data_IF_025244481738
#
_entry.id   IF_025244481738
#
_cell.length_a   1.000
_cell.length_b   1.000
_cell.length_c   1.000
_cell.angle_alpha   90.00
_cell.angle_beta   90.00
_cell.angle_gamma   90.00
#
_symmetry.space_group_name_H-M   'P 1'
#
loop_
_entity.id
_entity.type
_entity.pdbx_description
1 polymer ?
#
# COMPACT_ATOMS: atom_id res chain seq x y z
N UNK A 1 5.86 -56.20 37.54
CA UNK A 1 4.58 -55.98 36.88
C UNK A 1 4.39 -54.02 36.98
N UNK A 2 5.10 -53.55 37.74
CA UNK A 2 4.62 -51.90 37.51
C UNK A 2 5.44 -51.11 37.00
N UNK A 3 7.06 -51.41 36.43
CA UNK A 3 8.06 -50.98 35.96
C UNK A 3 7.38 -51.27 34.66
N UNK A 4 7.12 -52.17 33.66
CA UNK A 4 6.89 -52.61 32.84
C UNK A 4 5.84 -51.83 32.01
N UNK A 5 4.64 -51.57 32.72
CA UNK A 5 4.12 -50.80 32.51
C UNK A 5 4.46 -49.20 32.45
N UNK A 6 5.01 -49.04 33.22
CA UNK A 6 5.26 -47.67 33.39
C UNK A 6 6.48 -46.87 31.76
N UNK A 7 7.12 -47.93 31.68
CA UNK A 7 7.96 -48.21 30.01
C UNK A 7 6.79 -48.05 29.27
N UNK A 8 6.15 -49.07 29.04
CA UNK A 8 4.64 -49.19 28.44
C UNK A 8 3.93 -47.56 27.51
N UNK A 9 3.77 -47.00 29.06
CA UNK A 9 3.37 -45.42 29.43
C UNK A 9 4.09 -44.57 28.64
N UNK A 10 5.34 -44.51 28.97
CA UNK A 10 6.28 -43.54 28.21
C UNK A 10 6.71 -43.80 26.70
N UNK A 11 6.50 -45.26 26.20
CA UNK A 11 6.78 -45.00 24.60
C UNK A 11 5.54 -45.02 24.29
N UNK A 12 4.17 -45.17 25.05
CA UNK A 12 3.17 -44.81 24.17
C UNK A 12 2.77 -43.38 24.12
N UNK A 13 3.48 -42.38 25.40
CA UNK A 13 3.23 -41.11 25.40
C UNK A 13 4.50 -40.27 24.56
N UNK A 14 5.80 -41.07 24.16
CA UNK A 14 6.59 -40.64 23.23
C UNK A 14 6.57 -40.93 21.63
N UNK A 15 5.59 -41.58 21.03
CA UNK A 15 4.81 -41.73 19.68
C UNK A 15 3.60 -40.91 19.36
N UNK A 16 2.66 -40.32 20.66
CA UNK A 16 1.77 -39.31 19.81
C UNK A 16 2.25 -38.08 19.81
N UNK A 17 3.28 -37.27 20.43
CA UNK A 17 3.77 -36.26 20.38
C UNK A 17 4.44 -35.47 19.32
N UNK A 18 3.82 -36.48 17.75
CA UNK A 18 4.14 -35.54 16.53
C UNK A 18 2.92 -34.20 16.42
N UNK A 19 3.12 -33.02 17.20
CA UNK A 19 2.79 -31.98 17.01
C UNK A 19 3.26 -31.93 15.50
N UNK A 20 1.81 -32.17 14.66
CA UNK A 20 2.29 -31.76 12.90
C UNK A 20 1.96 -30.34 12.40
N UNK A 21 3.00 -30.05 12.94
CA UNK A 21 3.46 -28.57 12.53
C UNK A 21 3.65 -28.88 10.83
N UNK A 22 2.85 -27.82 10.07
CA UNK A 22 2.80 -28.18 8.40
C UNK A 22 4.50 -26.92 8.22
N UNK A 23 4.96 -26.81 9.12
CA UNK A 23 6.53 -25.78 8.33
C UNK A 23 7.36 -26.61 9.01
N UNK A 24 7.53 -28.14 9.14
CA UNK A 24 9.19 -28.47 9.40
C UNK A 24 10.02 -27.87 8.19
N UNK A 25 11.18 -27.79 8.53
CA UNK A 25 12.39 -27.54 7.36
C UNK A 25 12.29 -29.04 6.59
N UNK A 26 11.86 -28.58 5.78
CA UNK A 26 11.95 -29.27 4.65
C UNK A 26 13.32 -29.02 3.48
N UNK A 27 13.97 -30.04 3.29
CA UNK A 27 14.95 -30.02 2.85
C UNK A 27 14.88 -28.97 1.50
N UNK A 28 15.74 -28.41 1.26
CA UNK A 28 15.79 -26.87 0.43
C UNK A 28 15.31 -27.07 -0.80
N UNK A 29 16.36 -28.71 -1.48
CA UNK A 29 16.06 -29.08 -2.69
C UNK A 29 14.37 -29.36 -3.00
N UNK A 30 13.56 -30.26 -2.03
CA UNK A 30 12.07 -30.18 -2.17
C UNK A 30 11.35 -29.50 -2.09
N UNK A 31 11.72 -28.50 -1.51
CA UNK A 31 11.12 -27.29 -1.58
C UNK A 31 11.33 -26.18 -3.24
N UNK A 32 12.11 -26.23 -3.55
CA UNK A 32 12.89 -25.45 -4.98
C UNK A 32 11.81 -26.62 -5.75
N UNK A 33 12.09 -27.93 -5.62
CA UNK A 33 10.77 -28.70 -6.66
C UNK A 33 9.74 -28.57 -6.60
N UNK A 34 8.88 -28.48 -5.57
CA UNK A 34 7.54 -28.13 -5.38
C UNK A 34 7.27 -26.57 -5.88
N UNK A 35 8.46 -25.96 -5.75
CA UNK A 35 8.05 -24.32 -6.18
C UNK A 35 8.13 -24.13 -8.03
N UNK A 36 9.25 -25.09 -8.53
CA UNK A 36 9.02 -24.88 -10.10
C UNK A 36 7.69 -25.94 -10.52
N UNK A 37 6.77 -26.84 -9.65
CA UNK A 37 5.72 -27.28 -10.31
C UNK A 37 4.89 -26.62 -10.43
N UNK A 38 4.67 -25.60 -8.66
CA UNK A 38 3.80 -24.41 -8.53
C UNK A 38 3.83 -23.77 -9.76
N UNK A 39 5.05 -23.05 -10.34
CA UNK A 39 5.26 -21.88 -11.36
C UNK A 39 4.85 -22.65 -12.60
N UNK A 40 4.97 -24.05 -12.91
CA UNK A 40 4.92 -24.76 -13.95
C UNK A 40 3.05 -24.65 -14.44
N UNK A 41 2.14 -24.82 -12.95
CA UNK A 41 0.99 -24.82 -13.18
C UNK A 41 0.33 -23.27 -13.47
N UNK A 42 1.37 -22.40 -12.56
CA UNK A 42 0.64 -21.27 -12.66
C UNK A 42 0.21 -20.71 -14.19
N UNK A 43 1.73 -20.61 -14.77
CA UNK A 43 1.97 -19.80 -15.96
C UNK A 43 1.01 -20.11 -16.96
N UNK A 44 0.91 -21.92 -17.00
CA UNK A 44 -0.14 -22.50 -17.94
C UNK A 44 -1.91 -21.77 -17.27
N UNK A 45 -1.95 -21.80 -15.94
CA UNK A 45 -2.95 -21.27 -15.72
C UNK A 45 -3.76 -19.51 -15.90
N UNK A 46 -2.75 -19.15 -15.88
CA UNK A 46 -2.75 -17.93 -16.40
C UNK A 46 -2.75 -17.17 -18.20
N UNK A 47 -2.25 -17.98 -18.77
CA UNK A 47 -1.95 -18.48 -19.76
C UNK A 47 -3.34 -19.07 -20.42
N UNK A 48 -4.34 -19.72 -19.55
CA UNK A 48 -5.39 -20.70 -19.94
C UNK A 48 -5.34 -21.91 -20.65
N UNK A 49 -3.92 -22.11 -20.50
CA UNK A 49 -3.24 -23.07 -21.58
C UNK A 49 -3.85 -24.69 -20.47
N UNK A 50 -4.13 -25.76 -21.33
CA UNK A 50 -4.49 -26.97 -19.99
C UNK A 50 -3.32 -27.75 -20.13
N UNK A 51 -2.39 -27.47 -21.11
CA UNK A 51 -0.92 -28.02 -20.97
C UNK A 51 -0.12 -27.48 -22.14
N UNK A 52 1.19 -27.52 -21.85
CA UNK A 52 2.28 -26.78 -22.73
C UNK A 52 2.32 -27.58 -24.00
N UNK A 53 2.05 -26.37 -24.96
CA UNK A 53 2.14 -26.70 -26.31
C UNK A 53 3.13 -27.95 -26.88
N UNK A 54 3.50 -28.55 -27.81
CA UNK A 54 4.00 -29.81 -28.51
C UNK A 54 5.29 -29.24 -29.15
N UNK A 55 6.79 -29.50 -28.97
CA UNK A 55 8.04 -28.78 -29.55
C UNK A 55 7.69 -29.48 -30.98
N UNK A 56 6.54 -29.81 -31.61
CA UNK A 56 6.49 -30.14 -32.96
C UNK A 56 5.64 -29.13 -33.44
N UNK A 57 4.86 -28.32 -32.95
CA UNK A 57 4.00 -27.01 -32.75
C UNK A 57 4.65 -25.69 -32.63
N UNK A 58 6.12 -25.70 -32.44
CA UNK A 58 6.74 -24.80 -32.33
C UNK A 58 7.67 -25.18 -33.27
N UNK A 59 7.40 -24.53 -34.57
CA UNK A 59 7.50 -24.48 -35.59
C UNK A 59 9.54 -23.99 -35.47
N UNK A 60 9.92 -24.77 -36.57
CA UNK A 60 11.46 -24.01 -37.13
C UNK A 60 11.22 -22.36 -36.78
N UNK A 61 12.32 -21.88 -36.06
CA UNK A 61 12.95 -20.70 -35.61
C UNK A 61 11.56 -20.13 -37.17
N UNK A 62 11.29 -19.33 -36.49
CA UNK A 62 10.12 -18.41 -37.31
C UNK A 62 10.75 -17.30 -36.30
N UNK A 63 11.27 -16.06 -37.45
CA UNK A 63 12.08 -14.94 -37.25
C UNK A 63 10.65 -14.02 -36.40
N UNK A 64 10.63 -14.40 -34.44
CA UNK A 64 10.13 -13.10 -34.44
C UNK A 64 9.48 -11.94 -34.95
N UNK A 65 8.36 -11.51 -35.28
CA UNK A 65 8.20 -10.28 -35.82
C UNK A 65 8.64 -9.42 -35.01
N UNK A 66 9.74 -8.36 -35.50
CA UNK A 66 10.04 -7.35 -35.16
C UNK A 66 9.37 -6.13 -34.11
N UNK A 67 7.86 -6.27 -34.58
CA UNK A 67 6.72 -5.43 -33.89
C UNK A 67 6.65 -6.23 -32.82
N UNK A 68 6.41 -7.51 -32.35
CA UNK A 68 6.60 -8.39 -31.57
C UNK A 68 7.60 -8.34 -30.40
N UNK A 69 8.70 -8.06 -30.69
CA UNK A 69 10.00 -8.09 -29.89
C UNK A 69 9.87 -6.23 -29.61
N UNK A 70 9.34 -5.04 -30.28
CA UNK A 70 9.29 -4.08 -29.93
C UNK A 70 8.09 -4.02 -28.69
N UNK A 71 7.31 -4.34 -28.58
CA UNK A 71 6.38 -4.49 -27.96
C UNK A 71 6.51 -4.82 -26.12
N UNK A 72 7.24 -6.27 -26.73
CA UNK A 72 8.50 -6.93 -25.44
C UNK A 72 8.93 -6.07 -24.78
N UNK A 73 9.77 -5.28 -25.30
CA UNK A 73 11.11 -4.68 -24.71
C UNK A 73 10.23 -3.11 -24.49
N UNK A 74 9.05 -2.87 -24.74
CA UNK A 74 7.92 -1.51 -24.36
C UNK A 74 7.42 -1.69 -23.39
N UNK A 75 7.16 -3.05 -23.56
CA UNK A 75 6.32 -3.87 -21.88
C UNK A 75 7.47 -3.77 -20.56
N UNK A 76 8.18 -4.38 -21.07
CA UNK A 76 9.49 -4.45 -19.97
C UNK A 76 10.53 -3.36 -19.69
N UNK A 77 10.12 -2.29 -20.30
CA UNK A 77 10.79 -1.17 -19.96
C UNK A 77 9.69 -0.42 -19.09
N UNK A 78 8.67 -0.31 -19.61
CA UNK A 78 7.26 0.36 -18.68
C UNK A 78 7.33 -0.32 -17.61
N UNK A 79 7.45 -1.29 -17.22
CA UNK A 79 7.61 -2.01 -15.84
C UNK A 79 8.72 -1.83 -15.20
N UNK A 80 9.83 -1.66 -15.41
CA UNK A 80 11.02 -1.22 -14.77
C UNK A 80 10.71 0.31 -14.17
N UNK A 81 10.14 1.08 -15.48
CA UNK A 81 9.66 2.40 -14.88
C UNK A 81 8.62 3.02 -13.50
N UNK A 82 7.86 1.76 -13.57
CA UNK A 82 6.69 1.52 -12.59
C UNK A 82 7.37 1.17 -11.21
N UNK A 83 8.56 0.26 -11.43
CA UNK A 83 9.29 -0.42 -10.19
C UNK A 83 9.75 0.83 -9.59
N UNK A 84 10.55 1.58 -10.62
CA UNK A 84 11.43 2.53 -10.35
C UNK A 84 10.60 3.60 -9.21
N UNK A 85 9.31 4.11 -9.61
CA UNK A 85 8.77 4.46 -9.00
C UNK A 85 7.61 4.26 -7.66
N UNK A 86 7.45 3.09 -7.33
CA UNK A 86 7.20 1.88 -6.57
C UNK A 86 8.18 1.96 -5.37
N UNK A 87 9.25 2.24 -6.06
CA UNK A 87 10.75 1.96 -5.17
C UNK A 87 10.76 3.29 -4.69
N UNK A 88 10.28 4.15 -4.74
CA UNK A 88 10.24 5.68 -4.26
C UNK A 88 9.30 6.59 -3.45
N UNK A 89 8.37 5.46 -4.07
CA UNK A 89 7.11 6.10 -3.29
C UNK A 89 6.92 4.94 -1.69
N UNK A 90 7.34 3.62 -1.67
CA UNK A 90 7.06 2.98 -0.75
C UNK A 90 8.88 2.68 -0.20
N UNK A 91 8.59 3.51 0.39
CA UNK A 91 10.03 3.43 1.93
C UNK A 91 9.62 2.48 2.19
N UNK A 92 10.46 1.25 3.07
CA UNK A 92 10.45 0.35 4.25
C UNK A 92 10.11 1.36 5.25
N UNK A 93 10.18 2.46 5.56
CA UNK A 93 9.76 3.35 6.60
C UNK A 93 8.46 3.35 6.64
N UNK A 94 7.79 3.69 5.36
CA UNK A 94 6.52 3.54 5.68
C UNK A 94 5.47 2.22 5.64
N UNK A 95 5.63 1.41 5.46
CA UNK A 95 5.56 0.66 5.60
C UNK A 95 5.48 -0.46 7.36
N UNK A 96 6.53 -0.30 7.34
CA UNK A 96 6.77 -0.48 9.23
C UNK A 96 5.68 0.50 10.15
N UNK A 97 5.70 2.11 9.60
CA UNK A 97 4.69 2.72 10.09
C UNK A 97 3.47 2.97 10.00
N UNK A 98 3.30 1.76 9.22
CA UNK A 98 1.15 1.70 8.89
C UNK A 98 0.90 0.61 9.96
N UNK A 99 2.21 -0.44 10.49
CA UNK A 99 1.44 -1.47 11.44
C UNK A 99 1.57 -0.54 12.42
N UNK A 100 1.41 0.56 13.02
CA UNK A 100 0.99 0.95 14.13
C UNK A 100 -0.16 1.84 13.59
N UNK A 101 -0.83 1.75 15.15
CA UNK A 101 -2.14 2.92 15.02
C UNK A 101 -1.34 4.56 15.34
N UNK A 102 -2.39 5.14 14.23
CA UNK A 102 -2.37 6.72 14.38
C UNK A 102 -3.48 6.52 15.22
N UNK A 103 -2.50 8.28 15.66
CA UNK A 103 -3.21 9.12 16.42
C UNK A 103 -4.18 9.95 15.74
N UNK A 104 -5.42 9.82 15.62
CA UNK A 104 -6.51 10.97 14.65
C UNK A 104 -6.54 12.36 15.68
N UNK A 105 -6.32 13.40 14.92
CA UNK A 105 -6.47 14.85 15.34
C UNK A 105 -7.50 15.32 14.31
N UNK A 106 -8.58 16.21 15.17
CA UNK A 106 -9.17 17.05 13.88
C UNK A 106 -9.31 18.63 14.52
N UNK A 107 -8.91 19.43 13.48
CA UNK A 107 -8.87 20.65 13.34
C UNK A 107 -9.50 21.55 12.67
N UNK A 108 -10.25 22.30 13.55
CA UNK A 108 -11.63 22.81 12.55
C UNK A 108 -10.99 24.51 12.45
N UNK A 109 -11.65 25.02 11.34
CA UNK A 109 -10.97 26.65 10.99
C UNK A 109 -10.85 27.55 12.02
N UNK A 110 -10.16 28.56 12.55
CA UNK A 110 -10.17 29.77 13.13
C UNK A 110 -10.36 30.47 12.46
N UNK A 111 -10.59 30.94 11.06
CA UNK A 111 -10.64 32.28 10.63
C UNK A 111 -11.37 31.80 9.13
N UNK A 112 -12.89 32.44 8.60
CA UNK A 112 -12.98 32.08 7.23
C UNK A 112 -13.30 33.30 6.34
N UNK A 113 -12.93 33.83 5.30
CA UNK A 113 -13.53 34.15 4.26
C UNK A 113 -14.20 33.93 3.47
N UNK A 114 -15.43 34.25 2.63
CA UNK A 114 -16.13 33.33 1.72
C UNK A 114 -16.27 34.25 0.46
N UNK A 115 -16.14 34.51 -0.54
CA UNK A 115 -16.18 35.42 -1.65
C UNK A 115 -16.77 34.84 -2.89
N UNK A 116 -17.55 34.81 -3.67
CA UNK A 116 -18.06 34.41 -5.21
C UNK A 116 -16.94 33.90 -5.90
N UNK A 117 -15.69 34.17 -5.95
CA UNK A 117 -14.80 33.72 -6.28
C UNK A 117 -13.82 32.97 -5.61
N UNK A 118 -13.64 32.73 -4.45
CA UNK A 118 -12.63 32.08 -3.59
C UNK A 118 -13.32 31.71 -2.28
N UNK A 119 -13.03 30.74 -1.47
CA UNK A 119 -13.37 30.36 -0.51
C UNK A 119 -12.36 30.19 0.28
N UNK A 120 -11.83 31.24 1.45
CA UNK A 120 -10.61 30.94 2.38
C UNK A 120 -10.70 30.36 3.02
N UNK A 121 -9.86 29.28 4.17
CA UNK A 121 -9.68 28.59 5.16
C UNK A 121 -8.60 28.89 6.24
N UNK A 122 -8.48 29.77 7.22
CA UNK A 122 -7.83 30.03 7.71
C UNK A 122 -7.46 29.06 9.21
N UNK A 123 -6.26 28.17 9.09
CA UNK A 123 -5.64 27.12 10.16
C UNK A 123 -4.70 27.64 11.46
N UNK A 124 -4.65 27.43 12.74
CA UNK A 124 -3.62 27.98 13.15
C UNK A 124 -2.89 26.25 13.71
N UNK A 125 -1.59 27.27 13.15
CA UNK A 125 -0.96 25.64 13.29
C UNK A 125 0.11 25.61 14.68
N UNK A 126 -0.06 26.23 15.70
CA UNK A 126 0.11 25.98 16.90
C UNK A 126 -0.91 24.79 17.71
N UNK A 127 -1.53 24.61 17.24
CA UNK A 127 -2.40 24.24 17.94
C UNK A 127 -2.12 22.25 17.36
N UNK A 128 -1.97 22.69 15.90
CA UNK A 128 -1.69 21.33 15.17
C UNK A 128 0.06 20.98 15.60
N UNK A 129 0.75 21.72 15.90
CA UNK A 129 2.09 21.18 16.21
C UNK A 129 2.23 20.82 17.35
N UNK A 130 1.19 21.34 18.62
CA UNK A 130 0.81 20.50 19.80
C UNK A 130 0.38 19.41 19.59
N UNK A 131 -0.46 18.77 18.99
CA UNK A 131 -1.12 17.55 18.67
C UNK A 131 -0.06 16.72 17.98
N UNK A 132 0.39 17.19 16.91
CA UNK A 132 1.00 16.10 15.77
C UNK A 132 2.96 15.98 16.43
N UNK A 133 3.06 17.29 16.86
CA UNK A 133 4.55 17.50 16.89
C UNK A 133 5.29 17.48 15.40
N UNK A 134 6.08 16.94 15.21
CA UNK A 134 7.20 16.72 14.37
C UNK A 134 6.69 16.59 12.96
N UNK A 135 7.38 16.70 11.89
CA UNK A 135 6.68 16.89 10.45
C UNK A 135 6.98 15.58 9.82
N UNK A 136 7.87 14.44 10.86
CA UNK A 136 8.14 13.33 9.92
C UNK A 136 7.35 12.58 10.64
N UNK A 137 6.38 13.04 12.29
CA UNK A 137 4.92 11.76 12.39
C UNK A 137 4.13 11.49 12.09
N UNK A 138 4.05 13.01 10.90
CA UNK A 138 2.51 13.08 10.25
C UNK A 138 2.69 12.04 9.01
N UNK A 139 1.45 11.00 8.91
CA UNK A 139 1.74 10.04 8.31
C UNK A 139 0.63 9.88 7.12
N UNK A 140 -0.60 11.36 7.48
CA UNK A 140 -1.81 11.46 6.29
C UNK A 140 -2.06 12.96 6.95
N UNK A 141 -3.33 13.78 6.10
CA UNK A 141 -3.78 14.92 6.19
C UNK A 141 -4.63 14.88 5.14
N UNK A 142 -5.47 15.02 5.72
CA UNK A 142 -7.16 15.47 4.68
C UNK A 142 -7.52 16.49 5.04
N UNK A 143 -7.82 17.47 4.32
CA UNK A 143 -9.13 18.74 4.06
C UNK A 143 -10.24 18.34 3.94
N UNK A 144 -11.15 18.19 5.03
CA UNK A 144 -12.74 17.89 4.52
C UNK A 144 -13.48 19.16 4.38
N UNK A 145 -14.25 19.15 3.83
CA UNK A 145 -15.62 19.98 4.17
C UNK A 145 -16.87 19.51 3.18
N UNK A 146 -17.91 20.09 3.70
CA UNK A 146 -19.48 19.44 3.58
C UNK A 146 -19.78 19.93 2.30
N UNK A 147 -20.55 19.39 1.38
CA UNK A 147 -20.92 20.26 0.12
C UNK A 147 -22.11 19.88 0.25
N UNK A 148 -23.13 21.55 0.30
CA UNK A 148 -24.71 21.60 0.59
C UNK A 148 -24.69 22.26 -0.76
N UNK A 149 -26.00 21.71 -1.63
CA UNK A 149 -27.03 22.25 -2.08
C UNK A 149 -26.32 22.43 -3.30
N UNK A 150 -26.07 21.67 -4.04
CA UNK A 150 -24.76 21.60 -5.38
C UNK A 150 -26.46 22.08 -6.22
N UNK A 151 -25.45 22.91 -7.86
CA UNK A 151 -26.86 22.93 -8.53
C UNK A 151 -26.11 22.97 -10.08
N UNK A 152 -25.35 21.81 -10.45
CA UNK A 152 -24.45 21.86 -11.40
C UNK A 152 -25.04 21.01 -12.57
N UNK A 153 -24.72 21.54 -13.93
CA UNK A 153 -25.58 20.41 -14.77
C UNK A 153 -24.60 19.07 -15.19
N UNK A 154 -22.94 19.33 -15.12
CA UNK A 154 -22.42 17.45 -15.36
C UNK A 154 -21.69 17.80 -14.38
N UNK A 155 -20.35 18.96 -14.58
CA UNK A 155 -19.73 18.64 -13.41
C UNK A 155 -18.84 19.87 -13.23
N UNK A 156 -18.34 20.09 -11.70
CA UNK A 156 -17.26 21.45 -11.83
C UNK A 156 -16.57 21.31 -11.06
N UNK A 157 -15.43 21.46 -11.78
CA UNK A 157 -13.51 21.57 -11.59
C UNK A 157 -13.50 22.72 -10.12
N UNK A 158 -13.25 22.32 -9.47
CA UNK A 158 -12.63 23.14 -8.55
C UNK A 158 -10.90 22.85 -7.74
N UNK A 159 -10.33 24.06 -7.17
CA UNK A 159 -8.57 24.07 -7.64
C UNK A 159 -8.66 24.68 -6.18
N UNK A 160 -7.62 24.02 -5.09
CA UNK A 160 -7.54 24.11 -4.18
C UNK A 160 -5.71 24.50 -4.01
N UNK A 161 -5.18 25.63 -3.00
CA UNK A 161 -4.59 26.52 -3.23
C UNK A 161 -4.00 26.57 -1.79
N UNK A 162 -2.92 26.61 -1.29
CA UNK A 162 -2.40 26.38 0.11
C UNK A 162 -1.16 27.58 0.01
N UNK A 163 -1.16 28.71 1.22
CA UNK A 163 -0.42 29.86 1.23
C UNK A 163 0.87 29.38 1.40
N UNK A 164 2.07 29.53 0.99
CA UNK A 164 3.69 29.48 0.91
C UNK A 164 4.47 31.23 0.61
N UNK A 165 4.40 31.45 1.87
CA UNK A 165 5.04 32.92 2.10
C UNK A 165 3.69 34.04 1.94
N UNK A 166 4.03 34.59 0.69
CA UNK A 166 3.19 35.95 0.64
C UNK A 166 2.62 35.27 -0.85
N UNK A 167 2.47 34.30 -1.36
CA UNK A 167 1.90 33.62 -2.54
C UNK A 167 0.98 32.13 -2.40
N UNK A 168 -0.14 32.32 -3.04
CA UNK A 168 -0.81 31.21 -3.12
C UNK A 168 -0.02 30.13 -4.22
N UNK A 169 0.42 28.40 -3.86
CA UNK A 169 0.53 27.47 -4.88
C UNK A 169 -0.49 26.47 -4.91
N UNK A 170 -0.32 25.90 -6.28
CA UNK A 170 -1.75 25.30 -6.52
C UNK A 170 -1.15 23.60 -6.02
N UNK A 171 -2.16 23.10 -5.55
CA UNK A 171 -1.76 21.74 -4.73
C UNK A 171 -2.72 20.84 -6.09
N UNK A 172 -3.91 20.99 -5.78
CA UNK A 172 -4.76 19.63 -6.24
C UNK A 172 -6.22 20.14 -7.02
N UNK A 173 -7.02 19.44 -7.99
CA UNK A 173 -8.32 19.77 -8.65
C UNK A 173 -8.96 18.41 -8.26
N UNK A 174 -10.13 18.60 -8.30
CA UNK A 174 -10.98 17.72 -8.12
C UNK A 174 -12.52 18.50 -8.98
N UNK A 175 -13.01 16.80 -9.37
CA UNK A 175 -14.57 17.05 -9.71
C UNK A 175 -15.51 16.90 -8.98
N UNK A 176 -17.39 17.81 -9.13
CA UNK A 176 -17.67 18.01 -8.00
C UNK A 176 -18.80 17.56 -8.60
N UNK A 177 -19.90 16.64 -8.63
CA UNK A 177 -21.14 16.46 -8.98
C UNK A 177 -22.28 16.78 -7.76
N UNK A 178 -23.66 16.79 -8.96
CA UNK A 178 -24.75 16.71 -7.94
C UNK A 178 -24.86 15.35 -6.58
N UNK A 179 -23.91 14.24 -7.35
CA UNK A 179 -23.68 12.98 -6.34
C UNK A 179 -23.38 13.27 -4.76
N UNK A 180 -22.44 14.35 -4.72
CA UNK A 180 -22.28 14.78 -3.36
C UNK A 180 -22.85 15.92 -2.49
N UNK A 181 -24.13 15.79 -3.07
CA UNK A 181 -24.89 16.70 -1.76
C UNK A 181 -24.95 16.19 -0.32
N UNK A 182 -24.84 16.93 0.56
CA UNK A 182 -24.59 16.35 1.87
C UNK A 182 -23.43 15.28 1.89
N UNK A 183 -22.82 15.34 1.14
CA UNK A 183 -21.02 14.63 1.50
C UNK A 183 -19.94 15.23 1.63
N UNK A 184 -18.75 14.50 2.06
CA UNK A 184 -17.68 15.06 2.58
C UNK A 184 -16.98 15.21 1.11
N UNK A 185 -16.27 16.22 0.70
CA UNK A 185 -14.99 16.60 -0.09
C UNK A 185 -13.98 16.63 0.27
N UNK A 186 -12.94 15.40 -0.21
CA UNK A 186 -11.42 15.18 0.95
C UNK A 186 -10.79 15.78 -0.07
N UNK A 187 -9.30 16.52 0.36
CA UNK A 187 -8.24 16.86 -0.23
C UNK A 187 -7.33 16.50 1.04
N UNK A 188 -6.09 15.24 -0.30
CA UNK A 188 -5.19 14.72 0.38
C UNK A 188 -4.24 16.09 1.31
N UNK A 189 -3.92 16.79 2.33
CA UNK A 189 -2.48 17.72 2.01
C UNK A 189 -1.90 17.41 3.10
N UNK A 190 -1.31 15.89 3.06
CA UNK A 190 -0.12 16.06 3.83
C UNK A 190 0.64 16.44 3.76
N UNK A 191 1.53 16.80 1.89
CA UNK A 191 2.38 17.63 1.86
C UNK A 191 2.52 19.02 2.24
N UNK A 192 1.74 20.02 2.02
CA UNK A 192 1.25 21.43 2.61
C UNK A 192 1.68 21.23 4.05
N UNK A 193 0.95 20.15 4.56
CA UNK A 193 0.97 20.22 6.05
C UNK A 193 2.44 20.06 6.83
N UNK A 194 3.28 18.77 6.06
CA UNK A 194 4.21 18.62 6.67
C UNK A 194 5.16 19.40 6.22
N UNK A 195 5.40 20.59 5.13
CA UNK A 195 5.73 21.90 5.13
C UNK A 195 5.62 22.87 6.17
N UNK A 196 4.59 23.67 6.30
CA UNK A 196 4.07 23.93 7.23
C UNK A 196 4.47 23.75 8.77
N UNK A 197 4.39 22.57 9.40
CA UNK A 197 5.05 21.84 10.19
C UNK A 197 6.29 22.31 10.97
N UNK A 198 7.08 22.43 9.64
CA UNK A 198 8.62 22.85 9.88
C UNK A 198 8.70 24.20 9.62
N UNK A 199 8.11 25.41 9.44
CA UNK A 199 7.47 26.71 9.57
C UNK A 199 6.94 26.73 11.04
N UNK A 200 7.83 28.60 11.02
CA UNK A 200 7.55 29.05 12.58
C UNK A 200 6.29 30.04 12.80
N UNK A 201 5.67 30.20 11.27
CA UNK A 201 4.43 30.73 11.15
C UNK A 201 3.22 30.10 11.52
N UNK A 202 2.62 30.95 12.31
CA UNK A 202 1.29 30.06 12.90
C UNK A 202 0.09 30.22 12.17
N UNK A 203 -0.38 31.44 11.16
CA UNK A 203 -1.42 31.05 10.21
C UNK A 203 -1.12 30.89 8.91
N UNK A 204 -1.92 29.52 8.81
CA UNK A 204 -1.75 29.53 6.94
C UNK A 204 -2.84 28.88 6.81
N UNK A 205 -2.80 28.89 5.17
CA UNK A 205 -4.25 29.46 4.77
C UNK A 205 -4.48 27.95 3.62
N UNK A 206 -5.83 27.92 3.06
CA UNK A 206 -5.83 27.01 2.08
C UNK A 206 -6.72 28.01 1.70
N UNK A 207 -6.82 27.80 0.25
CA UNK A 207 -8.16 28.90 -0.75
C UNK A 207 -8.48 27.88 -1.68
N UNK A 208 -9.66 27.66 -2.07
CA UNK A 208 -10.76 26.52 -2.36
C UNK A 208 -10.95 28.01 -3.53
N UNK A 209 -10.87 27.46 -5.19
CA UNK A 209 -11.37 28.16 -6.26
C UNK A 209 -12.22 27.78 -7.33
N UNK A 210 -12.99 28.01 -7.69
CA UNK A 210 -13.81 27.37 -8.90
C UNK A 210 -12.65 27.52 -10.25
N UNK A 211 -12.29 26.08 -11.09
CA UNK A 211 -11.67 26.73 -12.49
C UNK A 211 -11.95 27.85 -13.26
N UNK A 212 -11.33 28.14 -13.47
CA UNK A 212 -11.64 29.32 -14.61
C UNK A 212 -10.68 28.89 -15.88
N UNK A 213 -11.70 28.94 -16.70
CA UNK A 213 -11.28 29.03 -18.20
C UNK A 213 -11.17 30.63 -18.62
N UNK A 214 -10.17 30.55 -19.63
CA UNK A 214 -9.67 31.83 -19.79
C UNK A 214 -10.78 32.61 -20.66
N UNK A 215 -11.46 31.88 -21.41
CA UNK A 215 -12.50 32.06 -21.87
C UNK A 215 -13.63 32.71 -20.96
N UNK A 216 -13.87 32.53 -19.52
CA UNK A 216 -14.85 32.62 -18.52
C UNK A 216 -14.35 33.24 -17.46
N UNK A 217 -13.85 34.14 -17.25
CA UNK A 217 -13.24 34.68 -16.07
C UNK A 217 -14.31 35.04 -15.06
N UNK A 218 -14.99 34.97 -14.97
CA UNK A 218 -16.20 35.33 -13.54
C UNK A 218 -17.09 34.26 -13.77
N UNK A 219 -16.32 33.04 -13.31
CA UNK A 219 -16.86 31.15 -13.11
C UNK A 219 -17.18 31.57 -11.30
N UNK A 220 -18.57 31.71 -10.62
CA UNK A 220 -18.81 31.36 -9.24
C UNK A 220 -19.13 29.82 -8.76
N UNK A 221 -18.40 29.38 -7.48
CA UNK A 221 -19.66 28.03 -7.23
C UNK A 221 -20.74 28.25 -7.39
N UNK A 222 -21.32 26.90 -7.70
CA UNK A 222 -22.44 26.50 -8.40
C UNK A 222 -22.89 25.55 -7.07
N UNK A 223 -22.31 25.49 -5.57
CA UNK A 223 -22.56 25.15 -4.98
C UNK A 223 -22.21 25.59 -3.56
N UNK A 224 -22.64 25.21 -2.39
CA UNK A 224 -22.60 25.89 -0.92
C UNK A 224 -21.53 24.88 -0.02
N UNK A 225 -20.69 25.26 0.90
CA UNK A 225 -19.69 24.37 2.02
C UNK A 225 -20.83 24.79 3.14
N UNK A 226 -20.60 23.68 4.14
CA UNK A 226 -21.38 24.16 5.32
C UNK A 226 -20.60 25.34 6.16
N UNK A 227 -21.22 25.64 6.95
CA UNK A 227 -20.31 26.77 7.68
C UNK A 227 -19.45 27.62 7.13
N UNK A 228 -19.13 27.48 5.77
CA UNK A 228 -18.28 28.93 5.14
C UNK A 228 -19.99 30.11 4.44
N UNK A 229 -20.74 29.80 4.41
CA UNK A 229 -21.89 31.02 4.15
C UNK A 229 -21.85 31.93 5.22
N UNK A 230 -21.88 33.44 4.87
CA UNK A 230 -22.34 34.43 5.80
C UNK A 230 -23.39 34.73 5.83
N UNK A 231 -24.20 33.97 7.23
CA UNK A 231 -26.01 34.61 7.46
C UNK A 231 -25.65 35.84 8.00
N UNK A 232 -27.03 36.36 7.44
CA UNK A 232 -27.39 37.63 8.42
C UNK A 232 -27.41 37.44 9.95
N UNK A 233 -27.17 38.99 10.57
CA UNK A 233 -26.96 38.43 12.03
C UNK A 233 -28.14 38.21 12.38
N UNK A 234 -29.25 38.25 12.31
CA UNK A 234 -30.38 37.86 13.06
C UNK A 234 -30.94 36.07 13.09
N UNK A 235 -30.33 35.27 12.55
CA UNK A 235 -30.51 33.67 12.30
C UNK A 235 -29.21 33.33 12.36
N UNK A 236 -27.85 33.74 12.53
CA UNK A 236 -26.89 33.24 12.55
C UNK A 236 -26.30 32.52 13.78
N UNK A 237 -26.95 32.69 14.96
CA UNK A 237 -26.89 32.27 16.41
C UNK A 237 -26.83 30.99 16.62
N UNK A 238 -28.08 31.14 16.01
CA UNK A 238 -28.27 29.33 16.51
C UNK A 238 -27.93 27.99 14.74
N UNK A 239 -27.69 28.91 13.52
CA UNK A 239 -27.00 28.03 12.87
C UNK A 239 -25.37 27.61 13.45
N UNK A 240 -25.01 28.46 13.75
CA UNK A 240 -23.45 28.06 14.80
C UNK A 240 -23.32 27.05 15.07
N UNK A 241 -24.19 26.32 15.87
CA UNK A 241 -24.03 24.90 16.61
C UNK A 241 -24.37 23.95 15.92
N UNK A 242 -24.73 23.79 15.09
CA UNK A 242 -25.16 22.79 13.98
C UNK A 242 -24.29 22.50 12.43
N UNK A 243 -23.21 23.74 12.24
CA UNK A 243 -22.46 23.61 11.07
C UNK A 243 -21.33 22.74 10.82
N UNK A 244 -21.39 21.99 10.36
CA UNK A 244 -20.25 21.65 10.10
C UNK A 244 -19.19 21.74 9.43
N UNK A 245 -18.76 22.99 9.87
CA UNK A 245 -17.34 23.79 9.23
C UNK A 245 -16.14 22.79 8.79
N UNK A 246 -15.31 23.39 8.12
CA UNK A 246 -13.84 22.74 7.11
C UNK A 246 -13.36 22.76 8.43
N UNK A 247 -12.76 21.38 8.12
CA UNK A 247 -11.52 21.07 9.27
C UNK A 247 -10.75 20.19 8.52
N UNK A 248 -9.12 19.86 9.36
CA UNK A 248 -8.30 19.08 8.60
C UNK A 248 -8.48 18.12 9.75
N UNK A 249 -8.32 16.90 9.23
CA UNK A 249 -8.12 15.78 10.13
C UNK A 249 -6.70 15.01 10.04
N UNK A 250 -5.76 15.02 10.68
CA UNK A 250 -4.48 14.38 10.79
C UNK A 250 -4.36 12.90 11.54
N UNK A 251 -3.45 12.44 10.75
CA UNK A 251 -2.71 10.95 11.33
C UNK A 251 -1.78 11.04 11.86
N UNK A 252 -1.20 10.51 12.45
CA UNK A 252 0.28 10.98 12.89
C UNK A 252 0.68 9.92 14.23
N UNK A 253 1.67 9.79 14.41
CA UNK A 253 2.53 8.48 15.20
C UNK A 253 2.73 9.21 16.14
N UNK A 254 1.97 8.84 17.98
CA UNK A 254 2.06 9.23 19.48
C UNK A 254 3.19 9.71 19.54
N UNK A 255 3.90 10.82 20.15
CA UNK A 255 5.08 11.30 20.61
C UNK A 255 5.53 9.96 21.92
N UNK A 256 4.96 9.77 22.43
CA UNK A 256 5.35 8.71 23.15
C UNK A 256 5.96 7.31 22.62
N UNK A 257 5.31 7.00 21.33
CA UNK A 257 5.92 5.58 20.67
C UNK A 257 7.12 6.30 20.15
N UNK A 258 7.48 7.56 19.73
CA UNK A 258 8.58 8.25 18.65
C UNK A 258 9.85 8.13 19.58
N UNK A 259 10.20 7.89 20.48
CA UNK A 259 11.14 7.33 21.69
C UNK A 259 11.99 6.08 21.09
N UNK A 260 11.10 5.16 20.65
CA UNK A 260 11.78 3.86 20.05
C UNK A 260 11.81 4.00 18.51
N UNK A 261 11.56 4.53 17.76
CA UNK A 261 12.01 5.02 16.46
C UNK A 261 13.32 5.78 15.76
N UNK A 262 13.25 6.90 16.95
CA UNK A 262 15.07 7.12 16.84
C UNK A 262 15.97 6.90 16.78
N UNK A 263 16.43 5.37 17.75
CA UNK A 263 17.43 4.53 18.23
C UNK A 263 17.20 3.49 17.16
N UNK A 264 16.65 3.25 16.39
CA UNK A 264 16.90 2.00 15.20
C UNK A 264 17.88 2.75 14.11
N UNK A 265 18.75 2.50 14.13
CA UNK A 265 20.02 2.60 13.25
C UNK A 265 19.45 1.74 11.89
N UNK A 266 19.78 2.29 10.64
CA UNK A 266 19.50 1.79 10.04
C UNK A 266 19.87 0.72 9.27
N UNK A 267 18.85 -0.28 9.31
CA UNK A 267 19.85 -1.68 8.87
C UNK A 267 18.68 -1.52 7.66
N UNK A 268 19.18 -1.34 6.53
CA UNK A 268 18.75 -1.70 4.83
C UNK A 268 18.44 -3.26 5.15
N UNK A 269 17.12 -2.89 5.28
CA UNK A 269 16.55 -4.52 4.75
C UNK A 269 16.14 -3.52 3.46
N UNK A 270 16.65 -3.19 2.22
CA UNK A 270 16.84 -3.40 0.47
C UNK A 270 16.35 -4.43 0.60
N UNK A 271 15.45 -4.14 0.04
CA UNK A 271 13.81 -5.46 -0.76
C UNK A 271 14.52 -6.64 -1.71
N UNK A 272 16.46 -6.47 -1.83
CA UNK A 272 16.95 -6.85 -3.10
C UNK A 272 17.94 -7.62 -1.99
N UNK A 273 18.25 -7.47 -0.47
CA UNK A 273 19.22 -8.09 0.38
C UNK A 273 18.29 -9.68 0.28
N UNK A 274 18.50 -10.66 -0.84
CA UNK A 274 18.52 -12.33 -0.84
C UNK A 274 19.34 -12.86 0.52
N UNK A 275 18.42 -13.35 1.90
CA UNK A 275 19.11 -13.59 2.80
C UNK A 275 19.99 -14.97 2.36
N UNK A 276 21.06 -15.10 3.10
CA UNK A 276 21.77 -16.19 3.13
C UNK A 276 20.92 -17.49 4.14
N UNK A 277 21.55 -18.93 3.33
CA UNK A 277 20.69 -20.08 3.11
C UNK A 277 20.77 -20.57 4.77
N UNK A 278 21.04 -19.62 5.68
CA UNK A 278 21.19 -19.56 7.21
C UNK A 278 20.21 -19.46 8.17
N UNK A 279 19.30 -18.12 7.48
CA UNK A 279 18.64 -17.65 8.36
C UNK A 279 17.24 -18.80 8.51
N UNK A 280 16.77 -18.28 9.53
CA UNK A 280 16.02 -19.43 10.28
C UNK A 280 14.32 -18.57 10.35
N UNK A 281 14.90 -17.33 10.24
CA UNK A 281 13.58 -16.42 10.50
C UNK A 281 12.83 -16.20 9.14
N UNK A 282 11.55 -15.92 8.56
CA UNK A 282 10.98 -15.71 7.15
C UNK A 282 11.64 -14.71 6.70
N UNK A 283 12.10 -15.34 5.18
CA UNK A 283 13.01 -14.29 4.56
C UNK A 283 12.78 -14.77 3.26
N UNK A 284 12.99 -13.97 1.95
CA UNK A 284 13.45 -14.12 0.27
C UNK A 284 14.47 -14.94 0.47
N UNK A 285 14.29 -16.01 -0.04
CA UNK A 285 15.66 -16.55 -0.82
C UNK A 285 15.37 -16.45 -2.26
N UNK A 286 16.56 -16.63 -3.16
CA UNK A 286 16.75 -16.37 -4.15
C UNK A 286 16.48 -17.86 -4.95
N UNK A 287 15.74 -17.89 -6.37
CA UNK A 287 15.60 -18.86 -7.31
C UNK A 287 15.50 -18.26 -8.37
N UNK A 288 16.67 -18.76 -9.04
CA UNK A 288 16.16 -18.57 -10.78
C UNK A 288 15.67 -19.74 -11.78
N UNK A 289 14.55 -19.87 -12.55
CA UNK A 289 14.48 -20.58 -12.64
C UNK A 289 14.39 -20.25 -14.61
N UNK A 290 14.96 -21.37 -14.94
CA UNK A 290 15.37 -21.26 -16.49
C UNK A 290 13.98 -22.17 -16.98
N UNK A 291 13.41 -21.80 -18.66
CA UNK A 291 12.10 -22.59 -18.61
C UNK A 291 12.31 -23.43 -19.88
N UNK A 292 13.53 -23.55 -19.94
CA UNK A 292 14.51 -24.74 -21.00
C UNK A 292 14.64 -25.86 -20.25
N UNK A 293 15.64 -25.18 -18.86
CA UNK A 293 16.18 -26.88 -18.17
C UNK A 293 15.42 -26.99 -17.37
N UNK A 294 14.36 -26.16 -16.30
CA UNK A 294 14.20 -26.58 -15.14
C UNK A 294 12.55 -26.80 -15.23
N UNK A 295 11.79 -26.47 -16.46
CA UNK A 295 10.45 -26.64 -16.82
C UNK A 295 10.55 -27.54 -18.33
N UNK A 296 11.88 -27.39 -19.21
CA UNK A 296 11.48 -28.27 -20.44
C UNK A 296 10.68 -27.39 -21.74
N UNK A 297 10.77 -26.23 -21.25
CA UNK A 297 9.76 -25.72 -22.41
C UNK A 297 10.56 -24.82 -23.32
N UNK A 298 10.41 -24.53 -24.59
CA UNK A 298 10.82 -24.46 -25.68
C UNK A 298 9.90 -23.25 -26.50
N UNK A 299 8.52 -23.43 -26.31
CA UNK A 299 7.43 -22.42 -26.86
C UNK A 299 7.63 -21.13 -26.01
N UNK A 300 8.59 -20.62 -24.92
CA UNK A 300 8.50 -19.60 -24.20
C UNK A 300 9.76 -19.16 -25.33
N UNK A 301 9.83 -18.02 -25.72
CA UNK A 301 11.42 -17.64 -26.38
C UNK A 301 11.65 -16.11 -25.63
N UNK A 302 11.17 -15.78 -25.09
CA UNK A 302 11.53 -14.52 -24.09
C UNK A 302 10.86 -14.29 -23.11
N UNK A 303 11.38 -13.91 -21.71
CA UNK A 303 12.96 -14.57 -21.33
C UNK A 303 13.36 -15.35 -21.31
N UNK A 304 14.26 -16.11 -21.58
CA UNK A 304 15.00 -17.30 -21.17
C UNK A 304 14.72 -18.08 -20.08
N UNK A 305 14.90 -17.22 -18.62
CA UNK A 305 14.14 -17.34 -17.73
C UNK A 305 13.93 -16.37 -16.57
N UNK A 306 13.98 -16.60 -15.19
CA UNK A 306 13.20 -15.26 -14.37
C UNK A 306 13.85 -15.53 -13.20
N UNK A 307 13.83 -14.33 -12.27
CA UNK A 307 14.08 -14.78 -10.82
C UNK A 307 12.84 -14.56 -10.32
N UNK A 308 12.26 -16.05 -9.63
CA UNK A 308 10.89 -15.89 -8.87
C UNK A 308 10.94 -15.96 -7.78
N UNK A 309 12.27 -16.46 -7.17
CA UNK A 309 12.19 -16.09 -5.45
C UNK A 309 11.01 -17.18 -4.79
N UNK A 310 11.55 -17.15 -3.81
CA UNK A 310 10.36 -17.85 -2.66
C UNK A 310 10.86 -17.16 -1.34
N UNK A 311 9.61 -17.11 -0.50
CA UNK A 311 9.67 -16.84 1.09
C UNK A 311 9.94 -18.55 1.86
N UNK A 312 10.61 -18.13 2.66
CA UNK A 312 10.95 -19.81 3.52
C UNK A 312 11.34 -19.11 5.27
N UNK A 313 11.04 -19.84 6.06
CA UNK A 313 11.32 -19.32 7.63
C UNK A 313 10.54 -19.76 7.92
N UNK A 314 11.04 -19.65 9.48
CA UNK A 314 9.77 -19.34 10.59
C UNK A 314 9.46 -17.72 10.93
N UNK A 315 8.11 -17.66 10.91
CA UNK A 315 7.61 -16.43 11.74
C UNK A 315 7.45 -16.62 13.00
N UNK A 316 8.54 -15.88 13.64
CA UNK A 316 7.79 -16.25 15.30
C UNK A 316 6.73 -14.89 15.87
N UNK A 317 5.95 -15.15 16.36
CA UNK A 317 5.23 -13.89 16.96
C UNK A 317 6.42 -12.84 17.37
N UNK A 318 6.69 -11.72 17.45
CA UNK A 318 7.47 -11.09 17.69
C UNK A 318 7.29 -10.76 19.45
N UNK A 319 8.50 -11.76 20.10
CA UNK A 319 8.59 -11.64 21.32
C UNK A 319 9.07 -10.18 21.98
N UNK A 320 8.38 -8.85 21.42
CA UNK A 320 8.61 -7.70 22.24
C UNK A 320 7.98 -7.86 23.34
N UNK A 321 8.93 -8.01 24.54
CA UNK A 321 8.73 -8.26 26.22
C UNK A 321 7.61 -7.14 26.70
N UNK A 322 7.78 -5.81 25.79
CA UNK A 322 6.96 -4.37 26.48
C UNK A 322 5.85 -4.70 25.70
N UNK A 323 5.36 -5.08 24.60
CA UNK A 323 3.99 -4.98 24.14
C UNK A 323 3.09 -6.27 25.17
N UNK A 324 1.61 -5.82 25.44
CA UNK A 324 1.16 -7.06 26.59
C UNK A 324 0.26 -7.83 25.58
N UNK A 325 0.03 -7.33 24.09
CA UNK A 325 -0.60 -8.03 23.02
C UNK A 325 0.14 -9.11 22.98
N UNK A 326 1.63 -9.00 22.55
CA UNK A 326 2.33 -10.43 21.92
C UNK A 326 2.44 -10.76 23.24
N UNK A 327 2.18 -11.00 24.85
CA UNK A 327 1.65 -11.66 25.94
C UNK A 327 0.50 -12.59 25.92
N UNK A 328 -0.71 -11.75 25.45
CA UNK A 328 -1.84 -11.96 25.12
C UNK A 328 -2.02 -13.31 24.02
N UNK A 329 -1.70 -13.04 23.33
CA UNK A 329 -1.95 -14.00 21.90
C UNK A 329 -0.80 -15.14 22.17
N UNK A 330 0.36 -15.39 22.96
CA UNK A 330 0.77 -16.50 23.41
C UNK A 330 0.19 -17.25 24.14
N UNK A 331 -0.47 -16.43 25.32
CA UNK A 331 -1.53 -17.16 25.91
C UNK A 331 -2.28 -17.63 25.45
N UNK A 332 -2.70 -17.30 24.12
CA UNK A 332 -4.00 -17.69 24.06
C UNK A 332 -3.61 -19.13 22.85
N UNK A 333 -2.37 -19.13 22.37
CA UNK A 333 -1.81 -20.70 21.60
C UNK A 333 -1.33 -21.48 23.28
N UNK A 334 -1.30 -20.70 24.00
CA UNK A 334 -0.96 -21.91 25.21
C UNK A 334 -2.10 -22.57 25.83
N UNK A 335 -3.51 -21.65 25.93
CA UNK A 335 -4.58 -22.08 26.16
C UNK A 335 -5.92 -23.32 25.51
N UNK A 336 -5.62 -22.67 24.11
CA UNK A 336 -6.08 -23.32 23.17
C UNK A 336 -4.76 -24.08 21.98
N UNK A 337 -4.57 -24.99 22.12
CA UNK A 337 -3.13 -25.37 21.04
C UNK A 337 -4.07 -25.93 19.67
N UNK A 338 -5.99 -25.88 19.49
CA UNK A 338 -6.54 -26.37 18.46
C UNK A 338 -7.18 -25.11 17.51
N UNK A 339 -6.80 -23.78 17.95
CA UNK A 339 -6.93 -22.85 17.91
C UNK A 339 -5.87 -22.40 16.26
N UNK A 340 -6.00 -22.34 14.88
CA UNK A 340 -5.12 -22.39 13.93
C UNK A 340 -4.87 -20.89 13.40
N UNK A 341 -4.05 -20.26 13.86
CA UNK A 341 -3.23 -18.82 13.62
C UNK A 341 -2.04 -18.64 13.61
N UNK A 342 -1.44 -19.50 13.32
CA UNK A 342 0.35 -19.77 12.96
C UNK A 342 0.50 -18.38 11.95
N UNK A 343 1.53 -17.98 12.18
CA UNK A 343 1.69 -16.90 11.15
C UNK A 343 2.38 -17.11 9.84
N UNK A 344 2.32 -17.68 8.54
CA UNK A 344 2.78 -18.09 7.86
C UNK A 344 3.77 -16.70 6.57
N UNK A 345 4.75 -17.40 5.94
CA UNK A 345 5.93 -16.64 5.62
C UNK A 345 5.70 -16.07 3.83
N UNK A 346 4.81 -15.58 3.62
CA UNK A 346 4.08 -15.11 2.53
C UNK A 346 4.82 -13.80 1.80
N UNK A 347 4.94 -13.95 0.45
CA UNK A 347 5.44 -12.49 0.00
C UNK A 347 4.31 -11.61 -0.30
N UNK A 348 4.71 -10.19 0.54
CA UNK A 348 4.00 -8.76 0.20
C UNK A 348 3.77 -7.79 -0.91
N UNK A 349 4.92 -8.27 -1.70
CA UNK A 349 5.04 -7.38 -3.21
C UNK A 349 5.27 -8.29 -4.07
N UNK A 350 4.83 -8.24 -5.25
CA UNK A 350 4.81 -9.19 -6.25
C UNK A 350 5.23 -8.60 -7.59
N UNK A 351 6.10 -8.84 -8.14
CA UNK A 351 6.48 -7.97 -9.80
C UNK A 351 6.39 -9.22 -10.69
N UNK A 352 5.02 -8.10 -11.81
CA UNK A 352 4.84 -8.76 -12.94
C UNK A 352 5.78 -9.07 -13.71
N UNK A 353 5.64 -10.00 -14.90
CA UNK A 353 6.89 -10.86 -15.72
C UNK A 353 6.00 -10.71 -17.15
N UNK A 354 6.84 -9.99 -18.01
CA UNK A 354 6.65 -9.90 -19.74
C UNK A 354 7.02 -11.29 -20.11
N UNK A 355 6.30 -12.23 -20.99
CA UNK A 355 6.54 -13.58 -21.74
C UNK A 355 5.91 -13.32 -23.17
N UNK A 356 6.70 -13.46 -23.87
CA UNK A 356 6.79 -13.86 -25.19
C UNK A 356 6.45 -15.56 -26.15
N UNK A 357 5.61 -16.11 -26.09
CA UNK A 357 5.06 -17.43 -26.24
C UNK A 357 4.29 -17.75 -27.53
N UNK A 358 4.23 -19.05 -28.24
CA UNK A 358 4.16 -18.99 -29.14
C UNK A 358 2.49 -20.05 -28.98
N UNK A 359 1.62 -19.85 -29.43
CA UNK A 359 0.42 -20.72 -29.38
C UNK A 359 0.16 -21.18 -30.72
N UNK A 360 0.15 -22.49 -31.39
CA UNK A 360 -0.14 -22.55 -32.91
C UNK A 360 0.29 -22.07 -33.78
N UNK A 361 0.17 -20.76 -34.55
CA UNK A 361 1.21 -19.54 -35.55
C UNK A 361 1.31 -19.01 -35.01
N UNK A 362 0.76 -18.38 -33.65
CA UNK A 362 0.83 -16.87 -33.19
C UNK A 362 1.95 -16.81 -32.22
N UNK A 363 2.64 -15.96 -32.49
CA UNK A 363 3.55 -15.15 -31.39
C UNK A 363 2.61 -14.31 -30.52
N UNK A 364 2.62 -14.20 -28.96
CA UNK A 364 2.07 -13.44 -28.32
C UNK A 364 2.54 -12.83 -27.16
N UNK A 365 2.29 -11.48 -26.92
CA UNK A 365 3.46 -10.79 -25.39
C UNK A 365 2.08 -11.18 -24.75
N UNK A 366 2.32 -11.22 -23.50
CA UNK A 366 1.53 -11.51 -22.29
C UNK A 366 2.65 -10.81 -20.91
N UNK A 367 1.67 -9.90 -19.81
CA UNK A 367 2.26 -9.57 -18.69
C UNK A 367 1.50 -9.51 -17.80
N UNK A 368 1.64 -10.33 -16.38
CA UNK A 368 0.59 -10.95 -15.42
C UNK A 368 1.68 -10.63 -14.43
N UNK A 369 1.50 -10.64 -13.21
CA UNK A 369 1.70 -11.30 -11.88
C UNK A 369 2.24 -12.80 -11.96
N UNK A 370 2.86 -13.22 -11.47
CA UNK A 370 3.11 -14.76 -11.17
C UNK A 370 3.32 -14.83 -9.64
N UNK A 371 1.73 -15.06 -9.01
CA UNK A 371 1.56 -15.21 -7.55
C UNK A 371 3.03 -16.65 -7.24
N UNK A 372 3.31 -16.40 -5.64
CA UNK A 372 3.70 -17.41 -4.74
C UNK A 372 2.63 -17.59 -4.14
N UNK A 373 2.14 -19.34 -4.13
CA UNK A 373 1.93 -19.66 -2.48
C UNK A 373 2.84 -19.71 -1.46
#
# INVERSE_FOLDING_TARGET
MKLEFLLLMVAYLLDNVSSMSTCKTVDQEIIKKKRIEAIRSQILSKLRMAKAPEPEEAGEKEEIPTNLLSLYNNTKDMLKEQQTEVKTVVSSEQEEEEYFAKALNKFNITNKTSTAKHKTMIFNMSEIRESVGDSSLLTRAELRMLIKNPRILEEERVELYYSSGTTFRYHTSQFITNALKNKWLSFDVTEPLRTWLRQTENKQIFQLRPFCDCEKPNTTFSFFISGMETSRVDTGQLLTLTDQVPYILTMSIPQNMSSHLTSRKKRSTDSADTCTAQTETCCMQSLYIDFRKDLGWKWIHKPTGYYANYCKGSCSYIWNAENKYSQILALYKHHNPGASAQPCCVPQTLEPLPILYYVGRQHKVFTGHLEGV
#
